data_IF_513665731746
#
_entry.id   IF_513665731746
#
_cell.length_a   1.000
_cell.length_b   1.000
_cell.length_c   1.000
_cell.angle_alpha   90.00
_cell.angle_beta   90.00
_cell.angle_gamma   90.00
#
_symmetry.space_group_name_H-M   'P 1'
#
loop_
_entity.id
_entity.type
_entity.pdbx_description
1 polymer ?
#
# COMPACT_ATOMS: atom_id res chain seq x y z
N UNK A 1 60.37 17.81 87.34
CA UNK A 1 60.57 16.98 86.48
C UNK A 1 58.95 17.27 85.81
N UNK A 2 57.86 17.60 86.38
CA UNK A 2 56.63 17.65 85.94
C UNK A 2 56.17 19.06 84.64
N UNK A 3 57.31 19.42 84.63
CA UNK A 3 57.16 20.21 83.00
C UNK A 3 57.03 19.93 81.74
N UNK A 4 58.20 19.09 81.46
CA UNK A 4 58.20 18.37 80.52
C UNK A 4 57.73 16.69 80.07
N UNK A 5 56.97 16.50 80.95
CA UNK A 5 55.42 15.52 81.03
C UNK A 5 54.49 16.09 80.06
N UNK A 6 54.00 17.29 80.69
CA UNK A 6 52.87 18.16 80.23
C UNK A 6 53.24 18.50 78.88
N UNK A 7 54.58 18.87 78.15
CA UNK A 7 54.30 19.19 76.85
C UNK A 7 54.81 18.17 75.76
N UNK A 8 55.39 16.92 75.92
CA UNK A 8 55.33 15.49 75.88
C UNK A 8 53.17 15.13 74.95
N UNK A 9 52.85 15.52 76.08
CA UNK A 9 51.25 14.98 76.07
C UNK A 9 50.67 15.72 75.57
N UNK A 10 51.03 17.18 75.14
CA UNK A 10 50.53 18.37 74.31
C UNK A 10 50.97 18.11 72.78
N UNK A 11 52.18 17.51 72.40
CA UNK A 11 52.64 17.29 71.18
C UNK A 11 51.98 16.14 70.89
N UNK A 12 51.86 15.10 71.48
CA UNK A 12 51.05 14.20 71.18
C UNK A 12 49.72 14.19 70.85
N UNK A 13 49.06 14.87 71.86
CA UNK A 13 47.63 15.28 71.45
C UNK A 13 47.22 16.00 70.06
N UNK A 14 48.58 17.08 69.95
CA UNK A 14 48.11 17.92 68.54
C UNK A 14 48.28 16.94 67.44
N UNK A 15 49.47 15.80 67.66
CA UNK A 15 49.77 15.29 66.23
C UNK A 15 48.82 13.97 66.19
N UNK A 16 47.62 13.79 67.22
CA UNK A 16 46.64 12.78 66.82
C UNK A 16 45.46 13.50 66.17
N UNK A 17 45.19 14.21 66.64
CA UNK A 17 44.20 15.69 65.92
C UNK A 17 44.44 16.25 64.72
N UNK A 18 45.83 16.52 64.20
CA UNK A 18 46.25 17.04 63.09
C UNK A 18 46.07 15.76 61.83
N UNK A 19 46.48 14.14 62.40
CA UNK A 19 46.35 13.21 61.35
C UNK A 19 44.59 13.02 61.11
N UNK A 20 43.78 13.00 62.49
CA UNK A 20 42.47 12.96 62.37
C UNK A 20 41.79 13.88 61.39
N UNK A 21 42.45 15.13 61.61
CA UNK A 21 41.78 16.02 60.68
C UNK A 21 42.55 16.20 59.11
N UNK A 22 43.75 16.04 59.06
CA UNK A 22 43.64 15.42 57.67
C UNK A 22 43.59 14.22 57.13
N UNK A 23 42.73 13.12 58.02
CA UNK A 23 42.58 11.86 57.06
C UNK A 23 40.80 12.56 56.87
N UNK A 24 40.00 13.08 57.86
CA UNK A 24 38.75 13.75 57.17
C UNK A 24 38.76 14.23 56.18
N UNK A 25 39.77 15.27 56.61
CA UNK A 25 39.80 16.40 55.04
C UNK A 25 40.15 15.36 53.94
N UNK A 26 40.54 14.81 53.73
CA UNK A 26 41.16 13.61 52.40
C UNK A 26 39.83 12.72 52.50
N UNK A 27 39.64 11.94 53.22
CA UNK A 27 38.22 11.25 53.06
C UNK A 27 36.78 12.14 52.54
N UNK A 28 37.03 13.18 53.12
CA UNK A 28 36.11 14.42 52.59
C UNK A 28 35.96 14.72 51.03
N UNK A 29 36.88 15.38 50.94
CA UNK A 29 38.14 15.13 49.31
C UNK A 29 37.69 13.80 48.69
N UNK A 30 37.87 12.96 48.80
CA UNK A 30 37.73 11.75 48.20
C UNK A 30 36.14 11.45 47.99
N UNK A 31 35.39 11.21 48.82
CA UNK A 31 34.02 11.54 48.31
C UNK A 31 33.38 12.51 47.46
N UNK A 32 33.92 13.74 47.32
CA UNK A 32 33.16 14.84 46.59
C UNK A 32 33.97 14.20 45.22
N UNK A 33 34.69 13.85 44.89
CA UNK A 33 35.57 13.65 43.65
C UNK A 33 34.31 12.38 42.89
N UNK A 34 34.34 11.61 44.19
CA UNK A 34 33.27 10.35 43.31
C UNK A 34 31.96 10.94 43.23
N UNK A 35 31.20 11.15 43.88
CA UNK A 35 30.09 12.04 43.50
C UNK A 35 30.05 13.06 42.61
N UNK A 36 31.12 13.89 42.12
CA UNK A 36 31.61 14.57 40.75
C UNK A 36 30.87 13.59 39.54
N UNK A 37 32.22 12.55 40.18
CA UNK A 37 32.52 11.82 38.69
C UNK A 37 31.11 10.88 38.62
N UNK A 38 30.44 10.45 39.35
CA UNK A 38 29.32 10.03 39.54
C UNK A 38 27.74 10.67 38.84
N UNK A 39 27.87 11.89 39.44
CA UNK A 39 26.86 12.96 38.74
C UNK A 39 27.22 13.09 37.27
N UNK A 40 28.46 13.20 36.69
CA UNK A 40 29.07 13.26 35.57
C UNK A 40 28.76 12.40 34.72
N UNK A 41 28.82 10.90 35.17
CA UNK A 41 28.09 9.83 34.73
C UNK A 41 26.61 9.50 34.16
N UNK A 42 26.30 10.09 35.29
CA UNK A 42 24.62 9.90 35.34
C UNK A 42 24.00 10.72 34.00
N UNK A 43 24.80 12.12 34.12
CA UNK A 43 24.41 13.02 33.34
C UNK A 43 24.61 12.52 31.87
N UNK A 44 26.08 12.17 31.82
CA UNK A 44 26.08 11.45 30.36
C UNK A 44 25.14 10.53 30.15
N UNK A 45 24.87 9.24 30.52
CA UNK A 45 23.90 7.91 30.50
C UNK A 45 22.62 8.79 30.12
N UNK A 46 22.15 10.00 30.74
CA UNK A 46 21.00 10.41 30.93
C UNK A 46 20.90 11.17 29.39
N UNK A 47 21.74 11.62 28.92
CA UNK A 47 22.01 12.33 27.48
C UNK A 47 22.23 11.47 26.47
N UNK A 48 22.63 10.24 26.50
CA UNK A 48 22.86 8.96 25.85
C UNK A 48 21.81 8.54 25.88
N UNK A 49 20.25 8.40 26.33
CA UNK A 49 19.51 7.64 26.64
C UNK A 49 18.43 8.73 26.13
N UNK A 50 18.29 9.67 25.94
CA UNK A 50 17.57 10.91 25.90
C UNK A 50 17.65 11.03 24.17
N UNK A 51 19.61 10.90 23.41
CA UNK A 51 19.60 11.02 22.30
C UNK A 51 19.25 9.89 21.28
N UNK A 52 19.37 8.34 22.08
CA UNK A 52 18.81 7.32 21.09
C UNK A 52 17.65 7.26 21.30
N UNK A 53 16.67 7.51 22.10
CA UNK A 53 15.19 7.67 21.98
C UNK A 53 14.68 8.87 21.25
N UNK A 54 15.58 9.83 21.14
CA UNK A 54 14.83 10.89 19.89
C UNK A 54 15.51 9.84 18.74
N UNK A 55 16.26 9.35 18.76
CA UNK A 55 16.99 8.54 17.39
C UNK A 55 15.63 7.77 16.88
N UNK A 56 15.44 6.73 17.95
CA UNK A 56 14.51 5.93 17.87
C UNK A 56 13.08 6.20 17.52
N UNK A 57 12.76 7.29 18.12
CA UNK A 57 11.46 7.97 17.88
C UNK A 57 11.56 8.47 16.80
N UNK A 58 12.42 9.31 15.67
CA UNK A 58 12.62 9.42 14.60
C UNK A 58 12.71 8.12 13.40
N UNK A 59 13.27 7.17 13.74
CA UNK A 59 13.15 5.78 13.08
C UNK A 59 12.29 5.44 12.66
N UNK A 60 11.12 5.47 14.00
CA UNK A 60 9.64 5.20 14.19
C UNK A 60 8.86 5.55 13.43
N UNK A 61 8.87 7.01 13.16
CA UNK A 61 8.47 8.09 12.29
C UNK A 61 8.32 7.41 10.62
N UNK A 62 9.73 7.85 10.39
CA UNK A 62 10.11 7.18 9.38
C UNK A 62 9.97 5.95 8.68
N UNK A 63 9.81 4.82 9.36
CA UNK A 63 9.40 3.17 9.06
C UNK A 63 7.81 3.23 8.96
N UNK A 64 7.37 4.02 10.18
CA UNK A 64 5.47 4.41 9.75
C UNK A 64 4.96 5.04 8.03
N UNK A 65 5.99 6.13 8.07
CA UNK A 65 5.63 6.49 6.93
C UNK A 65 6.06 5.95 5.41
N UNK A 66 6.95 5.27 5.57
CA UNK A 66 7.25 3.79 4.65
C UNK A 66 6.65 3.13 4.44
N UNK A 67 6.10 2.68 5.30
CA UNK A 67 5.34 1.64 5.15
C UNK A 67 3.54 1.94 4.84
N UNK A 68 3.44 2.68 5.35
CA UNK A 68 2.08 3.80 4.58
C UNK A 68 1.89 3.78 3.19
N UNK A 69 2.97 3.99 2.67
CA UNK A 69 3.83 4.64 1.43
C UNK A 69 4.10 2.99 0.46
N UNK A 70 4.26 2.01 0.92
CA UNK A 70 4.28 0.58 0.73
C UNK A 70 3.34 0.53 0.65
N UNK A 71 2.37 0.04 1.62
CA UNK A 71 0.90 -0.48 1.65
C UNK A 71 0.14 0.40 0.75
N UNK A 72 0.40 1.68 0.18
CA UNK A 72 -0.22 2.55 -0.97
C UNK A 72 0.19 2.16 -2.10
N UNK A 73 1.47 1.92 -2.69
CA UNK A 73 1.96 1.23 -3.70
C UNK A 73 1.21 0.07 -4.14
N UNK A 74 1.37 -0.88 -3.08
CA UNK A 74 1.24 -2.35 -3.11
C UNK A 74 -0.57 -2.23 -3.57
N UNK A 75 -1.51 -1.30 -3.02
CA UNK A 75 -2.48 -1.16 -3.47
C UNK A 75 -3.14 -0.95 -5.15
N UNK A 76 -2.22 -0.17 -5.38
CA UNK A 76 -1.98 0.07 -6.64
C UNK A 76 -1.45 -0.52 -7.45
N UNK A 77 -0.80 -1.87 -7.19
CA UNK A 77 -0.28 -3.13 -8.04
C UNK A 77 -1.06 -4.04 -8.11
N UNK A 78 -2.30 -4.00 -7.51
CA UNK A 78 -3.25 -5.31 -7.01
C UNK A 78 -3.97 -5.98 -8.42
N UNK A 79 -3.75 -6.54 -8.74
CA UNK A 79 -4.39 -7.21 -10.35
C UNK A 79 -6.07 -6.80 -10.19
N UNK A 80 -6.90 -6.42 -11.69
CA UNK A 80 -8.25 -6.17 -11.23
C UNK A 80 -9.15 -7.26 -10.81
N UNK A 81 -9.65 -7.64 -10.06
CA UNK A 81 -10.50 -8.99 -9.68
C UNK A 81 -12.21 -8.33 -9.21
N UNK A 82 -13.24 -9.01 -10.09
CA UNK A 82 -14.07 -8.76 -8.92
C UNK A 82 -14.65 -9.36 -7.85
N UNK A 83 -14.62 -8.41 -6.86
CA UNK A 83 -15.11 -9.84 -5.40
C UNK A 83 -16.49 -10.03 -5.84
N UNK A 84 -16.61 -10.97 -4.88
CA UNK A 84 -18.49 -11.92 -5.00
C UNK A 84 -19.55 -10.74 -4.81
N UNK A 85 -19.28 -9.80 -3.81
CA UNK A 85 -20.38 -9.01 -3.76
C UNK A 85 -20.60 -7.78 -4.97
N UNK A 86 -19.07 -7.57 -5.60
CA UNK A 86 -18.93 -6.92 -7.03
C UNK A 86 -19.91 -7.66 -8.03
N UNK A 87 -19.38 -9.71 -7.99
CA UNK A 87 -19.98 -9.89 -8.99
C UNK A 87 -21.72 -10.13 -8.84
N UNK A 88 -21.83 -10.55 -8.08
CA UNK A 88 -23.51 -10.54 -7.45
C UNK A 88 -24.67 -8.99 -7.77
N UNK A 89 -23.99 -8.03 -7.22
CA UNK A 89 -24.08 -6.72 -7.80
C UNK A 89 -24.36 -6.06 -9.10
N UNK A 90 -23.18 -6.83 -9.72
CA UNK A 90 -23.47 -6.48 -11.39
C UNK A 90 -23.98 -7.79 -11.71
N UNK A 91 -24.65 -8.89 -11.61
CA UNK A 91 -25.74 -9.57 -11.77
C UNK A 91 -26.80 -9.38 -11.37
N UNK A 92 -26.93 -8.54 -10.69
CA UNK A 92 -28.07 -8.14 -10.82
C UNK A 92 -28.57 -7.21 -11.42
N UNK A 93 -28.17 -5.78 -11.66
CA UNK A 93 -28.05 -4.99 -11.93
C UNK A 93 -28.17 -5.29 -13.58
N UNK A 94 -27.22 -5.91 -14.23
CA UNK A 94 -27.50 -6.52 -15.66
C UNK A 94 -28.72 -7.35 -16.36
N UNK A 95 -29.41 -8.21 -15.02
CA UNK A 95 -30.05 -9.24 -14.86
C UNK A 95 -31.54 -9.05 -15.68
N UNK A 96 -32.03 -7.76 -15.41
CA UNK A 96 -33.17 -7.46 -16.05
C UNK A 96 -33.17 -7.18 -17.52
N UNK A 97 -32.42 -7.34 -18.57
CA UNK A 97 -31.40 -7.00 -19.65
C UNK A 97 -31.61 -8.67 -20.28
N UNK A 98 -31.63 -9.68 -19.48
CA UNK A 98 -30.99 -10.96 -20.13
C UNK A 98 -32.55 -11.55 -20.72
N UNK A 99 -32.59 -12.13 -21.76
CA UNK A 99 -31.59 -13.29 -22.19
C UNK A 99 -30.80 -12.62 -23.04
N UNK A 100 -29.19 -12.07 -22.81
CA UNK A 100 -28.51 -12.10 -23.82
C UNK A 100 -27.04 -13.14 -24.18
N UNK A 101 -26.35 -12.86 -25.33
CA UNK A 101 -25.34 -13.58 -25.83
C UNK A 101 -23.96 -13.12 -25.41
N UNK A 102 -23.10 -13.52 -24.74
CA UNK A 102 -22.15 -12.29 -24.49
C UNK A 102 -20.96 -13.05 -24.77
N UNK A 103 -19.56 -12.48 -25.60
CA UNK A 103 -18.83 -13.00 -25.85
C UNK A 103 -17.19 -12.18 -25.04
N UNK A 104 -16.73 -12.91 -24.00
CA UNK A 104 -15.70 -12.26 -23.03
C UNK A 104 -14.27 -12.64 -23.95
N UNK A 105 -13.05 -11.63 -24.47
CA UNK A 105 -12.35 -11.53 -25.00
C UNK A 105 -11.19 -11.06 -24.39
N UNK A 106 -9.57 -11.72 -24.54
CA UNK A 106 -8.83 -10.78 -23.36
C UNK A 106 -7.24 -11.10 -24.10
N UNK A 107 -6.73 -9.95 -23.89
CA UNK A 107 -5.18 -10.16 -24.78
C UNK A 107 -4.32 -11.57 -24.31
N UNK A 108 -4.10 -12.19 -25.57
CA UNK A 108 -3.12 -13.44 -24.86
C UNK A 108 -1.33 -13.24 -24.08
N UNK A 109 -1.64 -13.60 -23.46
CA UNK A 109 -0.38 -13.63 -22.48
C UNK A 109 -0.66 -12.53 -21.42
N UNK A 110 -1.27 -12.04 -21.42
CA UNK A 110 -1.95 -11.24 -19.88
C UNK A 110 -2.55 -11.89 -19.07
N UNK A 111 -2.40 -12.72 -17.89
CA UNK A 111 -2.86 -13.46 -17.03
C UNK A 111 -3.85 -12.60 -16.15
N UNK A 112 -3.70 -11.36 -15.91
CA UNK A 112 -4.33 -10.73 -14.83
C UNK A 112 -6.10 -10.47 -16.01
N UNK A 113 -5.47 -9.92 -17.02
CA UNK A 113 -6.71 -9.77 -18.11
C UNK A 113 -7.72 -11.05 -18.62
N UNK A 114 -7.00 -12.32 -18.21
CA UNK A 114 -7.66 -13.59 -18.48
C UNK A 114 -8.59 -13.67 -17.03
N UNK A 115 -8.17 -13.78 -15.67
CA UNK A 115 -8.67 -13.42 -14.43
C UNK A 115 -9.59 -12.69 -14.44
N UNK A 116 -9.60 -11.44 -14.94
CA UNK A 116 -10.54 -10.57 -14.51
C UNK A 116 -11.62 -10.79 -15.96
N UNK A 117 -11.58 -11.59 -16.97
CA UNK A 117 -12.38 -11.80 -17.90
C UNK A 117 -13.16 -12.89 -17.57
N UNK A 118 -12.90 -13.94 -16.40
CA UNK A 118 -13.60 -14.94 -15.84
C UNK A 118 -13.98 -14.28 -14.92
N UNK A 119 -14.13 -13.56 -14.42
CA UNK A 119 -14.34 -12.44 -13.22
C UNK A 119 -15.99 -12.03 -13.72
N UNK A 120 -15.89 -11.45 -14.63
CA UNK A 120 -17.03 -10.47 -15.45
C UNK A 120 -18.01 -11.79 -15.98
N UNK A 121 -17.33 -13.01 -16.88
CA UNK A 121 -17.89 -13.92 -17.32
C UNK A 121 -19.26 -14.33 -16.46
N UNK A 122 -18.37 -14.49 -14.94
CA UNK A 122 -18.81 -15.48 -13.72
C UNK A 122 -20.29 -14.59 -13.54
N UNK A 123 -19.60 -13.59 -13.54
CA UNK A 123 -20.95 -12.30 -13.37
C UNK A 123 -22.42 -12.52 -14.01
N UNK A 124 -21.99 -12.14 -15.27
CA UNK A 124 -23.17 -12.34 -16.62
C UNK A 124 -23.93 -13.39 -16.66
N UNK A 125 -22.88 -14.74 -16.32
CA UNK A 125 -23.72 -16.12 -16.25
C UNK A 125 -24.62 -16.08 -15.18
N UNK A 126 -24.34 -15.36 -13.97
CA UNK A 126 -25.24 -15.24 -12.81
C UNK A 126 -26.70 -14.71 -13.21
N UNK A 127 -26.34 -13.74 -14.15
CA UNK A 127 -27.70 -12.73 -14.86
C UNK A 127 -28.26 -13.36 -15.81
N UNK A 128 -28.37 -14.60 -16.20
CA UNK A 128 -28.93 -15.77 -16.66
C UNK A 128 -28.77 -15.35 -18.14
N UNK A 129 -27.53 -14.63 -18.51
CA UNK A 129 -26.89 -14.33 -20.14
C UNK A 129 -26.00 -15.37 -20.36
N UNK A 130 -26.68 -15.91 -22.06
CA UNK A 130 -25.65 -17.30 -22.73
C UNK A 130 -24.17 -16.48 -22.60
N UNK A 131 -23.39 -16.94 -21.81
CA UNK A 131 -22.07 -16.65 -21.78
C UNK A 131 -21.11 -17.36 -22.42
N UNK A 132 -20.34 -17.03 -23.54
CA UNK A 132 -19.26 -17.72 -23.78
C UNK A 132 -18.10 -18.21 -23.48
N UNK A 133 -17.20 -19.22 -22.87
CA UNK A 133 -15.92 -19.13 -21.77
C UNK A 133 -15.00 -18.12 -22.93
N UNK A 134 -14.13 -17.62 -21.81
CA UNK A 134 -13.38 -16.20 -22.17
C UNK A 134 -12.46 -16.87 -22.84
N UNK A 135 -11.94 -16.19 -24.10
CA UNK A 135 -11.05 -16.56 -25.28
C UNK A 135 -9.77 -15.42 -25.43
N UNK A 136 -8.41 -16.30 -25.49
CA UNK A 136 -7.63 -14.98 -25.81
C UNK A 136 -7.39 -14.26 -27.17
N UNK A 137 -7.13 -12.75 -27.67
CA UNK A 137 -6.95 -12.50 -28.79
C UNK A 137 -5.52 -12.20 -28.88
N UNK A 138 -4.74 -12.72 -29.80
CA UNK A 138 -3.73 -12.42 -30.12
C UNK A 138 -3.48 -10.68 -31.25
N UNK A 139 -2.76 -9.15 -30.90
CA UNK A 139 -2.46 -8.47 -31.77
C UNK A 139 -1.24 -8.53 -32.12
N UNK A 140 -0.86 -8.94 -33.60
CA UNK A 140 0.02 -8.94 -34.30
C UNK A 140 0.51 -7.29 -34.74
N UNK A 141 1.60 -6.93 -34.30
CA UNK A 141 2.24 -5.45 -34.44
C UNK A 141 2.88 -5.67 -36.30
N UNK A 142 2.15 -4.88 -37.02
CA UNK A 142 2.93 -4.62 -38.86
C UNK A 142 4.24 -4.41 -38.26
N UNK A 143 5.04 -5.14 -38.83
CA UNK A 143 6.66 -4.38 -39.02
C UNK A 143 6.88 -3.04 -39.87
N UNK A 144 8.01 -2.20 -39.61
CA UNK A 144 8.10 -1.81 -40.69
C UNK A 144 7.19 0.26 -40.29
N UNK A 145 6.84 0.13 -39.08
CA UNK A 145 6.48 1.39 -39.15
C UNK A 145 7.47 2.31 -38.14
N UNK A 146 7.22 3.45 -38.48
CA UNK A 146 8.10 4.66 -37.58
C UNK A 146 7.77 4.42 -35.89
N UNK A 147 8.67 4.91 -35.38
CA UNK A 147 8.35 4.86 -33.40
C UNK A 147 7.33 5.74 -33.81
N UNK A 148 6.00 5.64 -32.84
CA UNK A 148 5.16 6.44 -32.77
C UNK A 148 4.26 6.53 -33.37
N UNK A 149 4.11 6.14 -34.52
CA UNK A 149 3.24 6.22 -35.08
C UNK A 149 2.42 4.68 -35.09
N UNK A 150 2.38 3.72 -34.05
CA UNK A 150 1.62 2.95 -33.51
C UNK A 150 1.13 3.27 -32.83
N UNK A 151 -0.41 3.25 -32.53
CA UNK A 151 -0.99 3.67 -31.37
C UNK A 151 -0.81 2.95 -30.03
N UNK A 152 -0.93 3.79 -28.94
CA UNK A 152 -0.61 3.49 -27.67
C UNK A 152 -1.48 1.76 -27.13
N UNK A 153 -1.38 0.97 -26.50
CA UNK A 153 -2.18 -0.04 -25.66
C UNK A 153 -3.05 0.21 -25.52
N UNK A 154 -4.45 -0.03 -26.00
CA UNK A 154 -5.79 0.44 -25.26
C UNK A 154 -5.61 -0.53 -23.85
N UNK A 155 -6.70 0.16 -23.03
CA UNK A 155 -6.49 0.12 -21.59
C UNK A 155 -7.67 -0.32 -21.24
N UNK A 156 -8.24 -0.79 -19.81
CA UNK A 156 -9.17 -1.23 -19.10
C UNK A 156 -10.43 -2.32 -19.92
N UNK A 157 -11.48 -2.13 -20.05
CA UNK A 157 -12.32 -2.69 -20.64
C UNK A 157 -13.90 -2.42 -21.59
N UNK A 158 -13.41 -2.60 -22.71
CA UNK A 158 -14.23 -2.03 -23.89
C UNK A 158 -15.25 -3.34 -23.98
N UNK A 159 -16.35 -2.90 -24.34
CA UNK A 159 -18.13 -3.33 -24.25
C UNK A 159 -18.30 -2.97 -25.64
N UNK A 160 -18.48 -4.02 -26.74
CA UNK A 160 -19.40 -4.02 -27.79
C UNK A 160 -20.22 -4.86 -28.02
N UNK A 161 -21.24 -3.76 -29.10
CA UNK A 161 -22.63 -4.72 -29.32
C UNK A 161 -22.47 -4.61 -30.72
N UNK A 162 -23.06 -5.83 -30.72
CA UNK A 162 -24.24 -5.90 -32.46
C UNK A 162 -25.42 -4.53 -32.71
N UNK A 163 -25.49 -4.17 -33.92
CA UNK A 163 -25.79 -2.84 -34.56
C UNK A 163 -27.81 -3.22 -33.51
N UNK A 164 -28.36 -4.01 -33.43
CA UNK A 164 -29.80 -4.34 -32.51
C UNK A 164 -29.94 -3.59 -31.37
N UNK A 165 -31.17 -3.34 -30.76
CA UNK A 165 -31.31 -1.63 -29.87
C UNK A 165 -31.46 -2.80 -28.30
N UNK A 166 -31.81 -3.98 -28.61
CA UNK A 166 -31.30 -5.10 -27.39
C UNK A 166 -29.92 -4.79 -26.48
N UNK A 167 -28.67 -5.35 -27.89
CA UNK A 167 -27.50 -5.61 -27.41
C UNK A 167 -27.03 -4.39 -26.71
N UNK A 168 -27.06 -3.36 -28.08
CA UNK A 168 -26.42 -1.85 -27.45
C UNK A 168 -27.43 -1.14 -26.27
N UNK A 169 -28.56 -1.92 -25.91
CA UNK A 169 -28.55 -1.29 -24.52
C UNK A 169 -28.11 -2.06 -23.50
N UNK A 170 -27.95 -3.20 -23.48
CA UNK A 170 -27.13 -4.04 -23.08
C UNK A 170 -25.38 -3.83 -22.49
N UNK A 171 -25.04 -3.65 -23.54
CA UNK A 171 -23.73 -3.41 -23.67
C UNK A 171 -23.18 -1.66 -23.36
N UNK A 172 -24.25 -0.62 -23.20
CA UNK A 172 -23.81 0.32 -22.40
C UNK A 172 -24.46 0.47 -21.01
N UNK A 173 -25.17 -0.73 -20.51
CA UNK A 173 -25.39 -0.56 -18.88
C UNK A 173 -24.43 -1.31 -18.63
N UNK A 174 -23.39 -2.10 -18.94
CA UNK A 174 -22.58 -2.95 -18.74
C UNK A 174 -21.36 -2.56 -18.56
N UNK A 175 -21.02 -1.19 -19.53
CA UNK A 175 -19.94 -0.75 -19.61
C UNK A 175 -20.04 0.48 -18.38
N UNK A 176 -21.12 0.93 -17.97
CA UNK A 176 -22.04 1.94 -16.75
C UNK A 176 -21.65 1.15 -15.60
N UNK A 177 -21.91 -0.11 -15.32
CA UNK A 177 -21.90 -1.14 -13.71
C UNK A 177 -20.30 -1.27 -13.82
N UNK A 178 -19.96 -1.62 -14.75
CA UNK A 178 -18.32 -2.04 -14.86
C UNK A 178 -17.62 -0.26 -14.37
N UNK A 179 -18.22 0.83 -14.73
CA UNK A 179 -17.32 1.72 -14.51
C UNK A 179 -17.58 2.36 -12.59
N UNK A 180 -19.36 1.97 -12.56
CA UNK A 180 -19.94 2.21 -11.61
C UNK A 180 -19.33 1.43 -10.29
N UNK A 181 -18.49 0.18 -10.62
CA UNK A 181 -17.70 -0.77 -10.28
C UNK A 181 -16.51 0.08 -9.66
N UNK A 182 -15.78 0.89 -10.30
CA UNK A 182 -14.51 1.56 -10.44
C UNK A 182 -13.04 1.04 -11.34
N UNK A 183 -13.97 0.14 -12.19
CA UNK A 183 -12.84 -0.09 -13.22
C UNK A 183 -13.75 0.67 -14.51
N UNK A 184 -11.71 1.10 -15.09
CA UNK A 184 -11.88 1.87 -16.17
C UNK A 184 -12.61 1.12 -17.66
N UNK A 185 -14.02 1.29 -17.70
CA UNK A 185 -14.94 0.36 -18.67
C UNK A 185 -15.41 1.89 -19.87
N UNK A 186 -15.53 1.15 -20.92
CA UNK A 186 -16.18 2.16 -22.06
C UNK A 186 -16.84 1.38 -22.72
N UNK A 187 -17.94 1.80 -24.05
CA UNK A 187 -18.66 1.14 -24.82
C UNK A 187 -17.41 1.91 -26.29
N UNK A 188 -17.28 0.76 -27.09
CA UNK A 188 -16.99 0.68 -28.08
C UNK A 188 -17.11 1.40 -29.07
N UNK A 189 -17.00 2.68 -29.84
CA UNK A 189 -17.25 3.61 -31.13
C UNK A 189 -18.57 2.17 -32.67
N UNK A 190 -17.21 1.67 -32.28
CA UNK A 190 -17.62 0.32 -33.71
C UNK A 190 -18.74 -0.50 -32.92
N UNK A 191 -19.65 -1.02 -33.79
CA UNK A 191 -21.36 -1.69 -33.80
C UNK A 191 -20.60 -2.42 -34.99
N UNK A 192 -20.81 -4.23 -34.52
CA UNK A 192 -20.66 -4.99 -35.16
C UNK A 192 -22.15 -5.18 -35.98
N UNK A 193 -21.95 -5.99 -37.39
CA UNK A 193 -22.66 -6.30 -38.18
C UNK A 193 -23.52 -7.80 -38.54
N UNK A 194 -23.03 -8.35 -36.91
CA UNK A 194 -24.05 -9.72 -36.72
C UNK A 194 -25.38 -9.82 -36.67
N UNK A 195 -26.04 -11.02 -37.28
CA UNK A 195 -27.40 -10.97 -37.14
C UNK A 195 -28.41 -11.30 -35.89
N UNK A 196 -27.39 -11.89 -34.53
CA UNK A 196 -27.80 -12.32 -33.43
C UNK A 196 -27.39 -11.32 -32.54
N UNK A 197 -28.08 -11.17 -31.49
CA UNK A 197 -27.77 -9.83 -30.13
C UNK A 197 -26.90 -10.65 -29.71
N UNK A 198 -25.94 -9.84 -29.29
CA UNK A 198 -24.40 -9.86 -29.10
C UNK A 198 -23.61 -9.06 -28.52
N UNK A 199 -22.98 -9.04 -27.73
CA UNK A 199 -22.66 -8.24 -26.50
C UNK A 199 -21.15 -9.03 -26.59
N UNK A 200 -20.10 -8.04 -27.03
CA UNK A 200 -18.75 -8.43 -26.96
C UNK A 200 -18.03 -7.73 -25.66
N UNK A 201 -17.27 -8.59 -24.95
CA UNK A 201 -16.55 -7.71 -23.87
C UNK A 201 -14.99 -7.87 -24.09
N UNK A 202 -13.97 -7.05 -24.69
CA UNK A 202 -12.94 -7.41 -24.44
C UNK A 202 -11.90 -6.12 -23.39
N UNK A 203 -11.50 -7.17 -22.45
CA UNK A 203 -10.83 -6.49 -21.76
C UNK A 203 -9.22 -6.91 -21.86
N UNK A 204 -8.61 -5.27 -22.03
CA UNK A 204 -7.42 -4.70 -22.30
C UNK A 204 -6.53 -4.88 -21.01
N UNK A 205 -5.33 -4.28 -21.65
CA UNK A 205 -4.06 -4.42 -20.83
C UNK A 205 -4.54 -3.29 -19.08
N UNK A 206 -4.00 -3.50 -18.25
CA UNK A 206 -4.75 -2.75 -16.96
C UNK A 206 -4.19 -1.32 -17.20
N UNK A 207 -5.22 -0.33 -16.63
CA UNK A 207 -4.89 1.17 -16.90
C UNK A 207 -3.68 1.41 -15.55
N UNK A 208 -3.03 2.44 -15.88
CA UNK A 208 -2.60 3.10 -15.07
C UNK A 208 -3.27 3.26 -13.87
N UNK A 209 -2.93 3.42 -12.33
CA UNK A 209 -3.57 3.49 -11.15
C UNK A 209 -4.19 2.60 -10.84
N UNK A 210 -4.91 3.06 -9.37
CA UNK A 210 -6.24 2.43 -9.08
C UNK A 210 -7.19 1.96 -9.72
N UNK A 211 -7.87 0.38 -9.50
CA UNK A 211 -8.78 0.17 -10.48
C UNK A 211 -9.91 -0.50 -8.90
N UNK A 212 -11.25 -0.69 -9.18
CA UNK A 212 -12.20 -1.46 -8.50
C UNK A 212 -12.46 0.04 -7.10
N UNK A 213 -12.36 -0.91 -6.17
CA UNK A 213 -13.00 -0.08 -5.19
C UNK A 213 -11.48 0.37 -4.28
N UNK A 214 -10.32 0.43 -5.05
CA UNK A 214 -9.44 1.32 -4.89
C UNK A 214 -9.64 2.87 -5.00
N UNK A 215 -10.25 2.74 -6.83
CA UNK A 215 -10.71 3.67 -7.30
C UNK A 215 -11.83 4.40 -6.93
N UNK A 216 -13.26 3.98 -6.33
CA UNK A 216 -14.38 4.63 -5.84
C UNK A 216 -13.56 5.19 -4.29
N UNK A 217 -12.62 4.69 -3.67
CA UNK A 217 -12.35 5.37 -2.49
C UNK A 217 -11.35 6.86 -2.63
N UNK A 218 -10.74 6.35 -3.31
CA UNK A 218 -10.17 7.33 -4.06
C UNK A 218 -10.80 8.61 -4.17
N UNK A 219 -11.83 8.62 -4.76
CA UNK A 219 -12.47 9.71 -5.37
C UNK A 219 -13.79 10.30 -4.32
N UNK A 220 -13.73 9.64 -3.45
CA UNK A 220 -14.89 9.69 -2.26
C UNK A 220 -14.25 10.27 -1.24
N UNK A 221 -12.86 10.68 -1.11
CA UNK A 221 -12.09 11.09 -0.26
C UNK A 221 -11.75 13.26 -0.74
#
# INVERSE_FOLDING_TARGET
MGHRMKMAFLILVATVALVMSLGWMFSWNAGRRKDEALIKYQLEAKQAIAEANKATSIANEQAAAANLELTRLQAKMLPRRLTKAQQETLASDVGSLAPQSASVWYGAGDKESENFSWDIASALNAAGWKVFSPASTATLAQSGKPFGSIPRLQTGVVVSSNKDGPSMKAADALATELSALGFDARKAAEIGNGRESLVVVTVQARPDGAQGEMKLNAVGR
#
